data_IF_392398224295
#
_entry.id   IF_392398224295
#
_cell.length_a   1.000
_cell.length_b   1.000
_cell.length_c   1.000
_cell.angle_alpha   90.00
_cell.angle_beta   90.00
_cell.angle_gamma   90.00
#
_symmetry.space_group_name_H-M   'P 1'
#
loop_
_entity.id
_entity.type
_entity.pdbx_description
1 polymer ?
#
# COMPACT_ATOMS: atom_id res chain seq x y z
N UNK A 1 9.24 -3.77 -7.89
CA UNK A 1 8.92 -3.35 -9.17
C UNK A 1 10.11 -1.84 -9.62
N UNK A 2 9.64 -1.40 -9.49
CA UNK A 2 9.97 0.21 -9.41
C UNK A 2 11.25 0.21 -9.36
N UNK A 3 12.32 -0.33 -8.25
CA UNK A 3 13.22 0.08 -8.12
C UNK A 3 14.50 -0.77 -9.12
N UNK A 4 13.83 -2.17 -8.72
CA UNK A 4 14.53 -2.83 -9.96
C UNK A 4 14.76 -2.47 -11.24
N UNK A 5 13.63 -1.89 -11.81
CA UNK A 5 13.75 -1.17 -13.40
C UNK A 5 14.22 0.17 -12.98
N UNK A 6 14.55 0.99 -12.20
CA UNK A 6 14.98 2.40 -12.22
C UNK A 6 16.41 2.11 -11.94
N UNK A 7 17.12 1.57 -11.14
CA UNK A 7 18.19 0.64 -10.62
C UNK A 7 19.32 0.29 -11.80
N UNK A 8 18.40 -0.15 -12.92
CA UNK A 8 18.85 -1.01 -13.99
C UNK A 8 19.24 -2.65 -13.49
N UNK A 9 18.95 -3.05 -12.55
CA UNK A 9 18.65 -4.76 -12.24
C UNK A 9 18.16 -5.40 -13.15
N UNK A 10 16.85 -4.87 -13.68
CA UNK A 10 16.04 -5.98 -14.68
C UNK A 10 15.35 -4.51 -15.78
N UNK A 11 15.51 -4.84 -16.93
CA UNK A 11 14.97 -4.80 -17.84
C UNK A 11 13.18 -4.94 -17.93
N UNK A 12 12.37 -4.21 -18.57
CA UNK A 12 10.89 -4.06 -18.61
C UNK A 12 10.58 -5.94 -19.50
N UNK A 13 11.39 -6.28 -19.83
CA UNK A 13 11.62 -7.46 -20.51
C UNK A 13 12.61 -8.37 -19.98
N UNK A 14 12.90 -7.95 -18.96
CA UNK A 14 14.15 -9.43 -18.59
C UNK A 14 13.22 -10.61 -17.78
N UNK A 15 13.75 -11.62 -18.32
CA UNK A 15 12.98 -12.90 -18.04
C UNK A 15 13.59 -13.97 -16.93
N UNK A 16 12.96 -13.58 -15.75
CA UNK A 16 13.19 -14.45 -14.37
C UNK A 16 12.60 -16.08 -14.29
N UNK A 17 13.76 -16.79 -13.93
CA UNK A 17 12.86 -18.32 -13.63
C UNK A 17 12.18 -18.45 -12.44
N UNK A 18 10.90 -19.00 -12.43
CA UNK A 18 9.97 -19.17 -11.75
C UNK A 18 9.85 -21.46 -11.31
N UNK A 19 10.25 -21.97 -11.14
CA UNK A 19 10.20 -23.04 -11.34
C UNK A 19 8.85 -23.93 -9.80
N UNK A 20 8.27 -22.26 -9.42
CA UNK A 20 7.28 -22.61 -8.09
C UNK A 20 8.45 -22.74 -6.56
N UNK A 21 9.47 -23.82 -6.73
CA UNK A 21 9.90 -23.32 -5.40
C UNK A 21 11.56 -22.75 -5.80
N UNK A 22 12.03 -22.09 -4.97
CA UNK A 22 13.13 -21.04 -4.73
C UNK A 22 14.16 -21.37 -3.39
N UNK A 23 15.13 -21.50 -4.06
CA UNK A 23 16.12 -22.04 -2.77
C UNK A 23 16.77 -20.94 -2.06
N UNK A 24 17.05 -20.52 -1.00
CA UNK A 24 17.92 -19.41 -0.48
C UNK A 24 18.60 -19.54 0.64
N UNK A 25 20.02 -20.10 0.54
CA UNK A 25 20.60 -20.17 1.53
C UNK A 25 19.79 -21.53 2.09
N UNK A 26 20.07 -22.42 1.72
CA UNK A 26 19.20 -23.96 2.06
C UNK A 26 18.07 -23.67 2.63
N UNK A 27 17.26 -22.89 2.57
CA UNK A 27 15.36 -22.80 3.00
C UNK A 27 14.95 -22.40 1.55
N UNK A 28 13.71 -23.08 1.69
CA UNK A 28 13.11 -22.95 0.23
C UNK A 28 11.88 -22.17 0.78
N UNK A 29 11.55 -21.24 -0.37
CA UNK A 29 10.43 -20.21 -0.37
C UNK A 29 9.21 -20.77 -2.08
N UNK A 30 8.02 -20.85 -1.33
CA UNK A 30 7.64 -21.28 -2.66
C UNK A 30 6.46 -20.08 -3.18
N UNK A 31 5.93 -20.24 -4.31
CA UNK A 31 5.54 -19.41 -4.87
C UNK A 31 4.29 -20.01 -5.60
N UNK A 32 3.24 -18.95 -5.83
CA UNK A 32 1.73 -19.63 -5.96
C UNK A 32 1.30 -20.50 -6.94
N UNK A 33 2.62 -20.63 -8.20
CA UNK A 33 2.43 -21.55 -8.91
C UNK A 33 3.52 -21.53 -10.01
N UNK A 34 4.03 -22.57 -10.73
CA UNK A 34 4.58 -22.73 -11.51
C UNK A 34 4.69 -21.65 -12.51
N UNK A 35 5.43 -20.66 -13.24
CA UNK A 35 5.33 -19.60 -14.33
C UNK A 35 6.14 -19.59 -15.52
N UNK A 36 7.39 -20.39 -15.04
CA UNK A 36 8.19 -20.36 -16.08
C UNK A 36 8.87 -19.64 -16.23
N UNK A 37 9.41 -18.75 -17.12
CA UNK A 37 10.09 -17.75 -17.39
C UNK A 37 9.40 -16.49 -17.75
N UNK A 38 9.60 -15.58 -16.74
CA UNK A 38 8.58 -14.26 -16.69
C UNK A 38 8.85 -13.14 -16.92
N UNK A 39 8.18 -11.97 -17.59
CA UNK A 39 8.91 -10.67 -17.04
C UNK A 39 8.29 -10.07 -15.85
N UNK A 40 8.97 -9.05 -15.75
CA UNK A 40 8.00 -8.02 -14.84
C UNK A 40 6.66 -7.69 -14.46
N UNK A 41 6.27 -7.49 -16.17
CA UNK A 41 4.85 -7.03 -16.05
C UNK A 41 4.01 -8.38 -15.78
N UNK A 42 4.66 -9.70 -16.41
CA UNK A 42 3.94 -11.13 -15.82
C UNK A 42 3.94 -11.43 -14.79
N UNK A 43 4.96 -10.86 -13.92
CA UNK A 43 5.52 -11.37 -12.43
C UNK A 43 4.08 -10.93 -11.54
N UNK A 44 3.90 -9.74 -12.20
CA UNK A 44 2.86 -8.59 -11.33
C UNK A 44 1.39 -9.33 -11.63
N UNK A 45 1.46 -9.26 -12.67
CA UNK A 45 0.09 -10.01 -13.21
C UNK A 45 -0.05 -11.12 -12.63
N UNK A 46 0.55 -12.08 -12.27
CA UNK A 46 0.43 -13.39 -11.58
C UNK A 46 0.77 -13.73 -10.24
N UNK A 47 1.36 -12.53 -9.45
CA UNK A 47 2.07 -11.96 -8.10
C UNK A 47 2.94 -13.03 -8.13
N UNK A 48 4.01 -13.36 -8.73
CA UNK A 48 4.52 -14.90 -9.07
C UNK A 48 6.15 -14.29 -7.61
N UNK A 49 6.26 -14.58 -6.44
CA UNK A 49 6.98 -14.77 -5.46
C UNK A 49 8.14 -14.65 -5.85
N UNK A 50 8.09 -16.19 -6.84
CA UNK A 50 9.86 -16.56 -6.67
C UNK A 50 10.54 -15.36 -7.95
N UNK A 51 9.57 -14.38 -8.88
CA UNK A 51 10.57 -13.75 -9.67
C UNK A 51 11.20 -12.19 -8.57
N UNK A 52 10.15 -12.15 -7.44
CA UNK A 52 10.55 -11.06 -7.20
C UNK A 52 11.36 -11.39 -5.69
N UNK A 53 11.60 -12.49 -5.46
CA UNK A 53 12.88 -12.67 -4.72
C UNK A 53 14.10 -13.24 -5.02
N UNK A 54 13.91 -13.36 -6.18
CA UNK A 54 15.32 -13.36 -7.04
C UNK A 54 15.61 -11.33 -7.13
N UNK A 55 14.28 -10.94 -7.74
CA UNK A 55 14.85 -9.34 -8.05
C UNK A 55 15.24 -8.81 -7.04
N UNK A 56 14.90 -9.16 -5.79
CA UNK A 56 15.21 -8.39 -4.51
C UNK A 56 16.46 -8.90 -4.17
N UNK A 57 17.01 -10.40 -4.02
CA UNK A 57 18.24 -10.86 -3.89
C UNK A 57 19.21 -9.58 -4.60
N UNK A 58 19.20 -9.68 -6.11
CA UNK A 58 19.61 -8.46 -6.84
C UNK A 58 19.58 -7.06 -6.26
N UNK A 59 18.60 -6.48 -6.16
CA UNK A 59 18.72 -5.53 -5.45
C UNK A 59 19.11 -4.88 -4.22
N UNK A 60 19.30 -6.21 -3.38
CA UNK A 60 19.57 -5.82 -1.75
C UNK A 60 18.26 -4.93 -0.97
N UNK A 61 18.72 -5.14 0.23
CA UNK A 61 17.80 -4.14 1.17
C UNK A 61 17.78 -2.87 1.50
N UNK A 62 19.07 -2.69 0.84
CA UNK A 62 19.76 -0.94 0.69
C UNK A 62 18.44 -0.15 -0.06
N UNK A 63 18.66 -1.05 -1.45
CA UNK A 63 17.24 0.00 -2.67
C UNK A 63 16.10 -0.43 -2.14
N UNK A 64 15.87 -1.90 -1.92
CA UNK A 64 14.75 -2.18 -1.08
C UNK A 64 14.16 -0.96 -0.18
N UNK A 65 14.90 -0.47 0.45
CA UNK A 65 14.48 0.42 1.72
C UNK A 65 14.39 1.52 1.34
N UNK A 66 15.37 1.84 0.32
CA UNK A 66 15.37 3.16 -0.48
C UNK A 66 13.94 3.96 -0.96
N UNK A 67 13.69 2.79 -2.14
CA UNK A 67 12.49 2.68 -2.87
C UNK A 67 11.64 2.84 -1.76
N UNK A 68 11.51 2.13 -1.12
CA UNK A 68 9.91 2.04 0.26
C UNK A 68 9.69 3.25 0.50
N UNK A 69 11.01 3.76 0.95
CA UNK A 69 11.00 5.43 1.57
C UNK A 69 10.48 6.57 0.89
N UNK A 70 11.08 6.27 -0.41
CA UNK A 70 10.53 7.32 -1.69
C UNK A 70 8.94 6.99 -1.98
N UNK A 71 8.38 6.12 -1.71
CA UNK A 71 6.93 5.30 -1.83
C UNK A 71 5.63 6.35 -0.42
N UNK A 72 6.86 6.84 0.43
CA UNK A 72 6.31 7.46 1.89
C UNK A 72 6.33 6.11 2.66
N UNK A 73 6.59 4.86 2.29
CA UNK A 73 6.20 3.69 3.50
C UNK A 73 7.55 4.00 4.68
N UNK A 74 7.14 3.25 5.73
CA UNK A 74 7.99 4.00 7.18
C UNK A 74 8.15 5.01 7.78
N UNK A 75 7.15 5.76 7.15
CA UNK A 75 6.44 7.45 7.73
C UNK A 75 5.24 7.59 7.67
N UNK A 76 5.63 8.91 8.76
CA UNK A 76 3.85 9.54 8.28
C UNK A 76 3.71 9.87 7.41
N UNK A 77 2.38 10.05 6.33
CA UNK A 77 1.99 10.31 5.12
C UNK A 77 2.03 12.18 5.44
N UNK A 78 1.63 12.42 6.57
CA UNK A 78 1.34 14.29 7.42
C UNK A 78 0.24 14.50 7.07
N UNK A 79 -0.48 13.72 6.67
CA UNK A 79 -2.02 13.86 7.10
C UNK A 79 -2.38 14.77 8.28
N UNK A 80 -3.57 15.65 8.19
CA UNK A 80 -3.41 16.85 9.75
C UNK A 80 -4.45 15.99 10.70
N UNK A 81 -4.83 14.75 9.97
CA UNK A 81 -5.23 14.57 11.40
C UNK A 81 -4.07 13.33 12.39
N UNK A 82 -2.88 13.42 11.69
CA UNK A 82 -1.85 12.00 12.12
C UNK A 82 -2.14 10.99 11.90
N UNK A 83 -0.77 10.25 11.52
CA UNK A 83 -0.90 9.06 10.90
C UNK A 83 -0.15 7.94 12.08
N UNK A 84 -0.13 6.85 11.55
CA UNK A 84 1.25 5.88 12.39
C UNK A 84 1.88 5.93 11.49
N UNK A 85 3.46 6.35 11.69
CA UNK A 85 4.61 6.00 10.67
C UNK A 85 4.23 4.58 9.78
N UNK A 86 3.96 3.82 10.45
CA UNK A 86 4.41 2.16 10.20
C UNK A 86 5.75 1.87 10.40
N UNK A 87 6.60 1.06 9.70
CA UNK A 87 7.63 0.35 10.21
C UNK A 87 7.86 -0.43 8.92
N UNK A 88 9.25 -0.34 8.47
CA UNK A 88 10.13 -1.61 7.18
C UNK A 88 10.85 -2.26 7.70
N UNK A 89 10.38 -3.31 6.82
CA UNK A 89 11.42 -4.71 7.08
C UNK A 89 13.33 -4.50 6.63
N UNK A 90 13.76 -4.02 7.50
CA UNK A 90 14.79 -3.96 7.48
C UNK A 90 16.18 -4.07 8.73
N UNK A 91 17.20 -3.76 8.46
CA UNK A 91 18.24 -4.02 9.26
C UNK A 91 17.37 -3.07 11.11
N UNK A 92 17.58 -2.13 10.08
CA UNK A 92 17.50 -0.64 11.69
C UNK A 92 16.13 -1.28 12.10
N UNK A 93 15.33 -1.12 11.82
CA UNK A 93 13.56 -1.71 12.29
C UNK A 93 13.77 -2.51 13.13
N UNK A 94 14.75 -3.93 12.38
CA UNK A 94 14.58 -4.81 13.38
C UNK A 94 15.86 -4.41 14.40
N UNK A 95 16.66 -3.88 14.43
CA UNK A 95 17.71 -3.38 15.72
C UNK A 95 16.55 -2.55 17.05
N UNK A 96 15.84 -2.27 15.95
CA UNK A 96 15.06 -0.99 17.30
C UNK A 96 13.86 -1.99 18.08
N UNK A 97 13.45 -3.01 17.46
CA UNK A 97 12.48 -4.41 17.96
C UNK A 97 13.46 -4.99 18.73
N UNK A 98 14.70 -4.91 18.88
CA UNK A 98 15.68 -5.88 19.57
C UNK A 98 15.98 -7.53 18.74
N UNK A 99 15.69 -7.59 17.96
CA UNK A 99 15.64 -8.53 16.96
C UNK A 99 16.89 -8.34 16.41
N UNK A 100 17.37 -10.02 15.73
CA UNK A 100 18.60 -9.95 15.26
C UNK A 100 18.05 -10.02 13.28
N UNK A 101 18.97 -9.40 12.11
CA UNK A 101 18.64 -9.82 10.82
C UNK A 101 19.22 -10.70 10.28
N UNK A 102 18.49 -11.58 9.28
CA UNK A 102 19.33 -12.57 8.68
C UNK A 102 19.34 -12.06 6.82
N UNK A 103 20.30 -12.61 6.28
CA UNK A 103 20.30 -11.86 5.01
C UNK A 103 18.83 -12.85 4.42
N UNK A 104 18.50 -13.79 4.59
CA UNK A 104 16.87 -14.30 4.08
C UNK A 104 16.14 -13.77 4.10
N UNK A 105 15.68 -12.73 5.14
CA UNK A 105 14.82 -11.34 4.95
C UNK A 105 14.50 -10.56 3.92
N UNK A 106 15.78 -10.17 2.99
CA UNK A 106 15.82 -9.26 2.20
C UNK A 106 14.93 -10.04 1.11
N UNK A 107 14.54 -11.26 0.88
CA UNK A 107 14.03 -11.87 0.06
C UNK A 107 12.38 -11.62 -0.04
N UNK A 108 12.22 -11.85 1.44
CA UNK A 108 10.46 -11.28 2.30
C UNK A 108 10.23 -10.21 2.14
N UNK A 109 11.37 -9.23 1.94
CA UNK A 109 10.85 -7.53 2.35
C UNK A 109 10.62 -7.49 0.93
N UNK A 110 11.08 -8.25 0.08
CA UNK A 110 10.48 -7.74 -1.46
C UNK A 110 9.23 -8.19 -1.77
N UNK A 111 8.61 -9.03 -1.60
CA UNK A 111 7.20 -9.35 -1.46
C UNK A 111 6.02 -8.62 -0.27
N UNK A 112 6.92 -7.97 0.46
CA UNK A 112 6.30 -7.34 1.80
C UNK A 112 5.80 -8.29 2.67
N UNK A 113 6.28 -9.63 2.96
CA UNK A 113 6.42 -10.07 3.58
C UNK A 113 7.54 -9.96 5.30
N UNK A 114 7.53 -10.87 5.97
CA UNK A 114 8.21 -10.76 7.47
C UNK A 114 7.63 -9.15 7.69
N UNK A 115 8.21 -9.08 8.93
CA UNK A 115 7.89 -7.54 9.48
C UNK A 115 8.35 -6.54 9.27
N UNK A 116 7.11 -6.22 9.11
CA UNK A 116 6.57 -4.68 8.23
C UNK A 116 5.43 -4.13 8.43
N UNK A 117 4.73 -2.84 8.83
CA UNK A 117 3.40 -2.60 9.12
C UNK A 117 3.09 -1.65 8.49
N UNK A 118 2.21 -1.49 7.55
CA UNK A 118 1.69 -0.29 6.36
C UNK A 118 0.43 0.21 6.92
N UNK A 119 0.01 1.57 7.12
CA UNK A 119 -1.13 1.29 6.80
C UNK A 119 -1.94 1.61 5.45
N UNK A 120 -3.54 1.82 5.87
CA UNK A 120 -4.07 1.76 4.59
C UNK A 120 -3.91 2.60 3.75
N UNK A 121 -3.49 4.02 4.45
CA UNK A 121 -3.60 5.48 3.96
C UNK A 121 -1.76 5.20 3.17
N UNK A 122 -1.20 5.15 3.61
CA UNK A 122 0.34 4.73 3.12
C UNK A 122 -0.22 3.32 1.68
N UNK A 123 -0.60 2.52 2.13
CA UNK A 123 -0.75 2.18 0.51
C UNK A 123 -1.62 2.61 -0.68
N UNK A 124 -2.65 3.45 -0.12
CA UNK A 124 -3.63 4.08 -1.27
C UNK A 124 -2.31 4.99 -1.83
N UNK A 125 -1.53 5.69 -0.95
CA UNK A 125 -0.78 6.57 -1.20
C UNK A 125 0.02 6.10 -2.29
N UNK A 126 0.78 4.84 -1.89
CA UNK A 126 1.51 4.35 -2.74
C UNK A 126 1.19 3.74 -4.71
N UNK A 127 -0.55 3.67 -4.32
CA UNK A 127 -1.48 3.16 -5.74
C UNK A 127 -1.30 4.55 -7.04
N UNK A 128 -1.62 5.99 -5.77
CA UNK A 128 -1.58 7.11 -6.12
C UNK A 128 -0.13 7.30 -6.81
N UNK A 129 0.91 7.74 -5.83
CA UNK A 129 2.21 7.28 -6.57
C UNK A 129 2.33 7.09 -7.99
N UNK A 130 2.52 5.24 -7.87
CA UNK A 130 2.28 4.57 -8.95
C UNK A 130 1.41 4.88 -10.24
N UNK A 131 0.08 5.24 -10.29
CA UNK A 131 -0.82 6.23 -11.07
C UNK A 131 -0.36 7.29 -11.88
N UNK A 132 0.63 8.30 -10.90
CA UNK A 132 1.63 9.71 -11.33
C UNK A 132 2.48 9.69 -11.65
N UNK A 133 2.89 8.32 -12.01
CA UNK A 133 4.18 8.31 -12.49
C UNK A 133 5.22 8.30 -12.05
N UNK A 134 5.05 8.19 -10.75
CA UNK A 134 6.15 8.41 -9.26
C UNK A 134 6.21 9.84 -8.66
N UNK A 135 5.28 10.60 -9.30
CA UNK A 135 4.96 11.81 -8.08
C UNK A 135 3.78 11.56 -6.94
N UNK A 136 4.23 11.61 -5.89
CA UNK A 136 3.76 11.65 -4.73
C UNK A 136 3.34 12.93 -4.39
N UNK A 137 1.68 12.92 -3.86
CA UNK A 137 0.90 13.84 -3.14
C UNK A 137 1.28 13.64 -1.48
N UNK A 138 0.78 14.74 -1.09
CA UNK A 138 1.05 14.67 0.06
C UNK A 138 -0.87 14.50 0.63
N UNK A 139 -1.59 13.64 1.22
CA UNK A 139 -2.85 13.30 1.71
C UNK A 139 -3.20 14.76 2.30
N UNK A 140 -4.70 14.92 2.00
CA UNK A 140 -5.73 16.29 3.18
C UNK A 140 -7.01 15.85 2.97
N UNK A 141 -7.29 16.33 4.25
CA UNK A 141 -8.81 16.25 4.83
C UNK A 141 -9.78 17.06 4.05
N UNK A 142 -8.91 18.83 4.10
CA UNK A 142 -9.64 19.98 4.41
C UNK A 142 -9.38 20.74 2.62
N UNK A 143 -10.52 20.09 1.92
CA UNK A 143 -10.34 21.05 0.72
C UNK A 143 -10.31 22.65 0.59
N UNK A 144 -11.67 22.50 1.44
CA UNK A 144 -11.84 24.26 1.59
C UNK A 144 -12.63 24.60 2.60
N UNK A 145 -12.22 25.83 2.92
CA UNK A 145 -12.74 27.07 3.99
C UNK A 145 -13.55 27.84 3.45
N UNK A 146 -14.58 27.96 4.50
CA UNK A 146 -16.07 29.07 4.04
C UNK A 146 -15.85 29.61 5.10
N UNK A 147 -16.53 31.11 4.74
CA UNK A 147 -17.60 32.32 6.08
C UNK A 147 -18.23 31.51 6.20
N UNK A 148 -18.32 31.58 7.84
CA UNK A 148 -19.36 31.30 8.47
C UNK A 148 -20.52 31.13 8.19
N UNK A 149 -21.99 30.49 8.23
CA UNK A 149 -23.11 30.85 7.51
C UNK A 149 -23.50 31.73 6.41
N UNK A 150 -22.12 31.30 5.12
CA UNK A 150 -22.37 31.34 4.24
C UNK A 150 -21.77 30.86 3.34
N UNK A 151 -21.59 30.71 1.33
CA UNK A 151 -21.05 29.74 0.70
C UNK A 151 -19.98 30.61 0.10
N UNK A 152 -19.47 31.35 0.75
CA UNK A 152 -18.04 32.25 0.51
C UNK A 152 -16.86 31.84 0.93
N UNK A 153 -16.38 31.20 -0.10
CA UNK A 153 -14.96 30.45 0.05
C UNK A 153 -14.13 31.15 0.44
N UNK A 154 -13.20 31.27 1.73
CA UNK A 154 -12.19 32.08 1.97
C UNK A 154 -11.03 31.29 0.88
N UNK A 155 -10.25 30.20 1.32
CA UNK A 155 -9.64 29.40 0.65
C UNK A 155 -9.58 27.72 0.49
N UNK A 156 -8.74 27.14 -0.21
CA UNK A 156 -8.72 26.28 -0.86
C UNK A 156 -7.22 25.39 -1.01
N UNK A 157 -7.41 24.25 -0.38
CA UNK A 157 -6.11 23.67 0.00
C UNK A 157 -5.36 23.42 -1.63
N UNK A 158 -4.61 23.91 -1.68
CA UNK A 158 -3.81 23.12 -3.17
C UNK A 158 -2.75 22.00 -2.74
N UNK A 159 -3.07 20.60 -3.84
CA UNK A 159 -2.07 19.95 -3.79
C UNK A 159 -0.84 20.25 -3.95
N UNK A 160 0.08 19.47 -2.74
CA UNK A 160 1.33 19.68 -2.40
C UNK A 160 2.36 18.18 -2.71
N UNK A 161 3.29 18.32 -3.49
CA UNK A 161 3.75 17.27 -4.13
C UNK A 161 5.11 17.03 -2.60
N UNK A 162 4.65 15.79 -2.25
CA UNK A 162 5.51 15.15 -1.14
C UNK A 162 7.33 14.85 -1.38
N UNK A 163 6.81 14.25 -2.76
CA UNK A 163 8.55 13.02 -2.95
C UNK A 163 8.19 12.94 -4.94
N UNK A 164 9.15 13.58 -5.52
CA UNK A 164 9.06 12.95 -6.97
C UNK A 164 10.20 11.61 -6.81
N UNK A 165 9.98 10.91 -7.69
CA UNK A 165 11.25 9.83 -7.77
C UNK A 165 11.41 10.09 -9.13
N UNK A 166 12.78 10.31 -9.04
CA UNK A 166 13.67 10.47 -10.63
C UNK A 166 13.51 9.03 -11.10
N UNK A 167 13.05 9.45 -12.41
CA UNK A 167 13.00 7.73 -13.52
C UNK A 167 14.27 8.08 -14.21
N UNK A 168 14.70 7.10 -14.51
CA UNK A 168 16.21 6.44 -15.35
C UNK A 168 15.60 6.40 -16.88
N UNK A 169 14.13 6.55 -16.56
CA UNK A 169 13.48 6.34 -18.47
C UNK A 169 11.92 6.57 -18.01
N UNK A 170 11.19 7.32 -19.49
CA UNK A 170 10.19 7.95 -19.15
C UNK A 170 9.16 6.63 -18.97
N UNK A 171 9.18 6.05 -19.44
CA UNK A 171 7.97 4.77 -19.71
C UNK A 171 8.65 3.45 -18.69
N UNK A 172 9.02 3.95 -17.59
CA UNK A 172 9.44 2.80 -16.69
C UNK A 172 8.15 2.11 -16.09
N UNK A 173 7.18 2.79 -15.89
CA UNK A 173 5.97 2.68 -15.47
C UNK A 173 5.36 1.62 -16.21
N UNK A 174 5.19 1.74 -17.63
CA UNK A 174 4.62 1.03 -18.18
C UNK A 174 4.52 -0.62 -17.80
N UNK A 175 5.44 -1.29 -17.94
CA UNK A 175 5.21 -2.48 -17.17
C UNK A 175 4.66 -3.05 -15.61
N UNK A 176 4.71 -1.87 -15.29
CA UNK A 176 4.39 -2.42 -13.64
C UNK A 176 2.74 -2.11 -13.94
N UNK A 177 2.11 -1.00 -14.25
CA UNK A 177 0.90 -0.24 -14.46
C UNK A 177 0.27 -1.34 -15.39
N UNK A 178 1.02 -1.88 -16.84
CA UNK A 178 0.23 -2.87 -17.66
C UNK A 178 0.39 -4.40 -16.72
N UNK A 179 1.12 -4.49 -15.88
CA UNK A 179 0.83 -5.78 -14.82
C UNK A 179 -0.70 -5.41 -13.89
N UNK A 180 -0.49 -4.35 -13.59
CA UNK A 180 -1.53 -4.18 -12.38
C UNK A 180 -3.14 -4.10 -13.58
N UNK A 181 -3.22 -3.85 -14.32
CA UNK A 181 -4.09 -4.33 -15.71
C UNK A 181 -4.57 -5.51 -15.86
N UNK A 182 -3.48 -6.29 -16.36
CA UNK A 182 -3.26 -7.58 -16.85
C UNK A 182 -4.04 -8.34 -15.39
N UNK A 183 -3.55 -8.40 -13.83
CA UNK A 183 -4.36 -8.16 -12.80
C UNK A 183 -5.74 -8.49 -12.89
N UNK A 184 -6.32 -7.15 -13.57
CA UNK A 184 -7.97 -7.07 -13.13
C UNK A 184 -8.30 -7.30 -13.98
N UNK A 185 -7.73 -8.06 -15.55
CA UNK A 185 -8.37 -8.83 -16.36
C UNK A 185 -8.31 -10.35 -16.11
N UNK A 186 -7.64 -11.08 -15.84
CA UNK A 186 -7.15 -12.22 -15.64
C UNK A 186 -7.31 -12.90 -14.44
N UNK A 187 -8.02 -11.88 -13.07
CA UNK A 187 -8.28 -12.63 -11.90
C UNK A 187 -9.98 -13.04 -12.08
N UNK A 188 -10.32 -14.16 -11.94
CA UNK A 188 -12.01 -14.63 -12.29
C UNK A 188 -12.77 -13.57 -11.23
N UNK A 189 -12.06 -13.42 -9.89
CA UNK A 189 -12.79 -12.67 -8.73
C UNK A 189 -13.02 -11.06 -9.31
N UNK A 190 -12.39 -10.59 -10.68
CA UNK A 190 -12.07 -9.17 -10.90
C UNK A 190 -12.81 -8.90 -12.22
N UNK A 191 -13.01 -10.03 -12.55
CA UNK A 191 -14.06 -9.63 -14.07
C UNK A 191 -15.14 -8.52 -14.31
N UNK A 192 -15.74 -8.34 -13.29
CA UNK A 192 -16.73 -7.59 -12.99
C UNK A 192 -16.19 -5.82 -13.20
N UNK A 193 -14.81 -5.98 -13.25
CA UNK A 193 -14.40 -4.29 -13.09
C UNK A 193 -14.17 -4.25 -14.56
N UNK A 194 -14.63 -4.82 -15.91
CA UNK A 194 -13.95 -4.94 -17.04
C UNK A 194 -15.77 -4.13 -17.85
N UNK A 195 -16.54 -4.07 -17.01
CA UNK A 195 -18.01 -3.38 -17.21
C UNK A 195 -17.61 -1.79 -16.83
N UNK A 196 -17.05 -1.34 -16.62
CA UNK A 196 -16.85 0.07 -16.44
C UNK A 196 -16.50 0.85 -17.75
N UNK A 197 -15.89 -0.06 -18.41
CA UNK A 197 -15.65 0.53 -19.81
C UNK A 197 -14.52 1.13 -20.02
N UNK A 198 -12.92 1.09 -18.63
CA UNK A 198 -12.05 1.33 -18.67
C UNK A 198 -11.21 0.94 -18.16
N UNK A 199 -10.04 0.41 -18.22
CA UNK A 199 -9.12 -0.23 -17.93
C UNK A 199 -8.86 0.50 -15.88
N UNK A 200 -8.62 -0.96 -14.96
CA UNK A 200 -8.23 -0.76 -13.76
C UNK A 200 -7.36 -1.14 -13.32
N UNK A 201 -5.98 -0.49 -12.39
CA UNK A 201 -4.81 -1.19 -12.17
C UNK A 201 -4.88 -1.28 -10.59
N UNK A 202 -4.42 -2.69 -10.87
CA UNK A 202 -4.97 -3.15 -9.31
C UNK A 202 -3.79 -4.01 -8.62
N UNK A 203 -3.65 -4.60 -7.70
CA UNK A 203 -2.43 -5.78 -6.94
C UNK A 203 -3.02 -5.87 -5.18
N UNK A 204 -3.49 -6.97 -5.61
CA UNK A 204 -4.00 -7.67 -4.22
C UNK A 204 -2.60 -8.68 -3.35
N UNK A 205 -2.97 -9.07 -2.60
CA UNK A 205 -2.25 -9.52 -1.21
C UNK A 205 -2.64 -10.34 -0.93
N UNK A 206 -2.50 -11.21 -0.26
CA UNK A 206 -3.21 -12.50 1.14
C UNK A 206 -1.85 -12.82 1.63
N UNK A 207 -1.07 -12.14 2.61
CA UNK A 207 0.08 -12.20 3.83
C UNK A 207 -0.69 -13.42 4.90
N UNK A 208 -0.04 -14.47 4.91
CA UNK A 208 -0.60 -14.96 6.48
C UNK A 208 0.22 -14.30 7.13
N UNK A 209 -0.62 -14.91 8.26
CA UNK A 209 -0.55 -13.85 9.81
C UNK A 209 -0.69 -14.77 10.84
N UNK A 210 -0.33 -14.24 12.13
CA UNK A 210 0.18 -15.35 13.36
C UNK A 210 1.18 -15.75 13.62
N UNK A 211 1.15 -16.46 14.92
CA UNK A 211 2.40 -17.16 15.02
C UNK A 211 2.50 -18.82 13.91
N UNK A 212 1.66 -19.39 14.05
CA UNK A 212 1.38 -20.45 13.66
C UNK A 212 1.30 -20.35 11.90
N UNK A 213 0.78 -19.06 11.33
CA UNK A 213 0.74 -19.00 10.02
C UNK A 213 -0.91 -19.13 9.59
N UNK A 214 -1.64 -19.78 10.72
CA UNK A 214 -2.87 -20.15 10.72
C UNK A 214 -4.05 -19.15 9.51
N UNK A 215 -3.85 -17.56 10.34
CA UNK A 215 -4.35 -16.73 9.72
C UNK A 215 -4.19 -15.77 8.15
N UNK A 216 -4.82 -15.60 7.81
CA UNK A 216 -4.22 -14.76 6.80
C UNK A 216 -4.98 -12.68 6.16
N UNK A 217 -4.25 -12.12 6.07
CA UNK A 217 -5.22 -10.92 5.63
C UNK A 217 -5.35 -10.72 3.80
N UNK A 218 -6.06 -9.64 4.03
CA UNK A 218 -6.70 -9.73 2.61
C UNK A 218 -6.30 -8.04 2.46
N UNK A 219 -5.43 -8.25 1.03
CA UNK A 219 -5.24 -6.71 0.80
C UNK A 219 -5.83 -6.56 -0.63
N UNK A 220 -6.09 -4.97 -1.20
CA UNK A 220 -5.64 -4.94 -2.44
C UNK A 220 -5.31 -2.89 -2.18
N UNK A 221 -4.80 -2.84 -3.70
CA UNK A 221 -4.63 -1.68 -3.59
C UNK A 221 -4.92 -1.08 -5.22
N UNK A 222 -5.10 -0.14 -5.71
CA UNK A 222 -5.43 0.20 -7.40
C UNK A 222 -5.68 1.56 -7.46
N UNK A 223 -5.53 2.15 -8.32
CA UNK A 223 -6.15 3.24 -9.17
C UNK A 223 -7.20 3.24 -10.21
N UNK A 224 -7.90 3.97 -10.85
CA UNK A 224 -8.92 3.88 -11.78
C UNK A 224 -9.22 5.50 -12.46
N UNK A 225 -9.60 5.76 -13.45
CA UNK A 225 -9.04 4.78 -14.92
C UNK A 225 -7.42 4.86 -14.53
N UNK A 226 -7.31 3.63 -15.13
CA UNK A 226 -5.38 3.31 -15.47
C UNK A 226 -4.66 4.75 -16.14
N UNK A 227 -5.68 4.87 -17.23
CA UNK A 227 -4.74 5.90 -18.18
C UNK A 227 -4.33 7.17 -17.74
N UNK A 228 -5.73 7.82 -17.49
CA UNK A 228 -6.06 8.84 -16.46
C UNK A 228 -6.21 8.83 -15.08
N UNK A 229 -5.48 8.54 -14.16
CA UNK A 229 -6.37 7.98 -12.74
C UNK A 229 -6.70 9.30 -11.97
N UNK A 230 -7.95 8.85 -11.43
CA UNK A 230 -8.84 10.28 -10.92
C UNK A 230 -9.12 9.60 -9.62
N UNK A 231 -9.22 8.40 -9.18
CA UNK A 231 -9.22 7.52 -7.96
C UNK A 231 -7.96 6.83 -7.63
N UNK A 232 -7.50 6.67 -6.50
CA UNK A 232 -6.51 5.85 -5.69
C UNK A 232 -7.26 4.61 -4.65
N UNK A 233 -7.09 3.75 -4.14
CA UNK A 233 -7.34 3.00 -3.29
C UNK A 233 -6.88 2.36 -2.77
N UNK A 234 -7.16 1.88 -1.67
CA UNK A 234 -6.40 0.81 -0.51
C UNK A 234 -7.53 0.29 0.10
N UNK A 235 -7.34 -1.26 0.81
CA UNK A 235 -8.82 -1.88 1.78
C UNK A 235 -7.31 -2.99 2.23
N UNK A 236 -7.86 -3.54 3.39
CA UNK A 236 -7.43 -4.61 4.24
C UNK A 236 -8.62 -5.15 4.86
N UNK A 237 -8.98 -6.42 5.01
CA UNK A 237 -9.71 -7.20 5.43
C UNK A 237 -8.80 -8.07 6.60
N UNK A 238 -9.20 -7.74 7.87
CA UNK A 238 -8.13 -8.58 8.59
C UNK A 238 -8.76 -10.21 8.71
N UNK A 239 -8.41 -10.77 9.06
CA UNK A 239 -8.39 -12.95 9.34
C UNK A 239 -9.51 -12.95 8.53
N UNK A 240 -9.57 -12.39 6.69
CA UNK A 240 -9.91 -12.72 5.91
C UNK A 240 -9.90 -12.67 4.32
N UNK A 241 -10.76 -13.34 3.58
CA UNK A 241 -10.08 -13.32 1.82
C UNK A 241 -10.66 -12.74 0.85
N UNK A 242 -11.43 -11.89 1.21
CA UNK A 242 -12.41 -11.61 0.26
C UNK A 242 -12.42 -9.58 0.02
N UNK A 243 -11.22 -8.76 0.43
CA UNK A 243 -11.56 -7.64 -0.10
C UNK A 243 -11.29 -7.40 -1.12
N UNK A 244 -10.87 -8.24 -2.21
CA UNK A 244 -10.51 -7.89 -3.57
C UNK A 244 -12.05 -7.83 -4.06
N UNK A 245 -13.28 -8.63 -3.35
CA UNK A 245 -14.48 -7.62 -3.94
C UNK A 245 -15.22 -5.96 -3.77
N UNK A 246 -14.89 -5.84 -3.11
CA UNK A 246 -14.87 -4.40 -2.15
C UNK A 246 -14.63 -3.73 -3.22
N UNK A 247 -13.29 -3.97 -4.65
CA UNK A 247 -13.00 -3.01 -5.58
C UNK A 247 -14.25 -2.23 -6.55
N UNK A 248 -14.78 -3.08 -6.74
CA UNK A 248 -15.83 -2.96 -7.74
C UNK A 248 -17.05 -1.80 -7.33
N UNK A 249 -17.18 -2.10 -5.68
CA UNK A 249 -18.15 -1.68 -5.17
C UNK A 249 -17.35 0.36 -4.66
N UNK A 250 -16.27 0.08 -4.80
CA UNK A 250 -15.69 1.30 -4.56
C UNK A 250 -15.31 2.36 -5.53
N UNK A 251 -15.43 1.63 -6.32
CA UNK A 251 -15.29 2.20 -7.84
C UNK A 251 -16.68 2.71 -8.57
N UNK A 252 -17.81 1.68 -8.03
CA UNK A 252 -19.29 1.95 -8.46
C UNK A 252 -19.74 3.04 -7.87
N UNK A 253 -19.36 3.44 -6.79
CA UNK A 253 -19.90 4.07 -5.49
C UNK A 253 -19.15 5.92 -5.93
N UNK A 254 -17.82 5.78 -6.31
CA UNK A 254 -17.30 6.79 -6.79
C UNK A 254 -17.75 7.60 -7.88
N UNK A 255 -17.73 6.81 -9.13
CA UNK A 255 -18.51 6.87 -10.54
C UNK A 255 -20.17 7.47 -9.64
N UNK A 256 -20.97 7.20 -9.01
CA UNK A 256 -22.18 7.17 -8.93
C UNK A 256 -21.87 8.83 -7.86
N UNK A 257 -21.05 9.01 -7.46
CA UNK A 257 -21.66 10.36 -6.24
C UNK A 257 -20.61 11.68 -7.17
N UNK A 258 -19.35 11.04 -7.82
CA UNK A 258 -18.41 12.05 -8.41
C UNK A 258 -18.15 11.98 -9.93
N UNK A 259 -18.92 11.45 -10.65
CA UNK A 259 -18.30 10.95 -11.65
C UNK A 259 -17.23 10.35 -12.02
N UNK A 260 -16.90 9.53 -13.14
CA UNK A 260 -15.41 9.19 -13.19
C UNK A 260 -15.23 8.85 -14.91
N UNK A 261 -14.11 9.14 -15.32
CA UNK A 261 -13.96 8.74 -16.65
C UNK A 261 -14.65 9.86 -17.52
N UNK A 262 -14.88 11.13 -17.43
CA UNK A 262 -15.86 12.11 -18.14
C UNK A 262 -17.51 11.79 -17.94
N UNK A 263 -17.95 10.81 -17.27
CA UNK A 263 -19.16 10.97 -16.77
C UNK A 263 -19.57 11.65 -15.69
N UNK A 264 -21.13 12.09 -15.61
CA UNK A 264 -21.39 12.96 -14.68
C UNK A 264 -22.00 11.77 -13.35
N UNK A 265 -22.33 12.71 -12.56
CA UNK A 265 -22.46 11.96 -11.48
C UNK A 265 -23.84 11.49 -11.84
N UNK A 266 -24.45 10.26 -11.20
CA UNK A 266 -26.00 9.66 -11.05
C UNK A 266 -26.35 10.49 -9.96
N UNK A 267 -25.79 10.52 -8.78
CA UNK A 267 -26.38 10.46 -7.54
C UNK A 267 -26.49 12.42 -7.57
N UNK A 268 -27.61 13.05 -6.84
CA UNK A 268 -27.59 14.32 -7.06
C UNK A 268 -27.00 14.27 -5.02
N UNK A 269 -26.76 15.52 -4.71
CA UNK A 269 -25.46 16.30 -3.52
C UNK A 269 -27.00 15.46 -2.63
N UNK A 270 -26.69 15.24 -1.81
CA UNK A 270 -27.51 14.88 -0.24
C UNK A 270 -28.47 16.16 -0.38
N UNK A 271 -29.31 16.45 0.42
CA UNK A 271 -30.24 17.53 0.43
C UNK A 271 -29.96 18.58 1.44
N UNK A 272 -29.66 19.55 1.57
CA UNK A 272 -29.36 20.71 2.53
C UNK A 272 -30.02 19.82 4.45
N UNK A 273 -31.05 19.48 3.88
CA UNK A 273 -31.63 19.22 5.14
C UNK A 273 -31.72 17.88 5.92
N UNK A 274 -30.79 16.74 4.97
CA UNK A 274 -30.55 15.47 5.74
C UNK A 274 -28.67 15.60 6.28
N UNK A 275 -28.08 17.14 5.56
CA UNK A 275 -26.92 17.51 6.63
C UNK A 275 -27.05 18.41 7.98
N UNK A 276 -28.28 19.01 7.80
CA UNK A 276 -28.18 19.40 9.23
C UNK A 276 -28.87 18.23 10.56
N UNK A 277 -29.43 17.55 10.08
CA UNK A 277 -29.56 16.51 11.29
C UNK A 277 -28.83 15.71 11.52
N UNK A 278 -27.55 15.42 10.72
CA UNK A 278 -27.12 14.21 11.14
C UNK A 278 -25.45 15.30 11.95
N UNK A 279 -25.65 17.00 11.92
CA UNK A 279 -25.32 18.01 12.85
C UNK A 279 -26.31 18.01 14.17
N UNK A 280 -26.67 17.75 14.03
CA UNK A 280 -27.86 18.37 15.26
C UNK A 280 -27.51 17.02 16.50
N UNK A 281 -27.53 15.50 15.82
CA UNK A 281 -27.64 14.71 16.70
C UNK A 281 -26.23 14.12 17.41
N UNK A 282 -25.34 15.19 17.18
CA UNK A 282 -23.66 15.66 17.81
C UNK A 282 -23.82 16.57 18.84
N UNK A 283 -25.28 17.44 19.29
CA UNK A 283 -25.00 18.18 20.19
C UNK A 283 -25.83 18.23 21.18
N UNK A 284 -25.65 17.30 21.62
CA UNK A 284 -26.85 16.91 22.91
C UNK A 284 -26.08 16.01 24.14
N UNK A 285 -25.30 16.57 24.74
CA UNK A 285 -24.71 16.56 26.02
C UNK A 285 -23.85 17.57 26.04
N UNK A 286 -23.58 18.76 26.69
CA UNK A 286 -23.01 18.94 27.72
C UNK A 286 -23.37 20.77 27.90
N UNK A 287 -23.30 21.12 29.33
CA UNK A 287 -23.44 22.47 30.04
C UNK A 287 -22.50 23.37 29.78
N UNK A 288 -23.63 24.58 29.75
CA UNK A 288 -23.15 25.67 29.89
C UNK A 288 -21.32 26.52 30.57
N UNK A 289 -20.40 26.75 29.53
CA UNK A 289 -19.55 27.81 29.53
C UNK A 289 -19.43 28.59 28.44
N UNK A 290 -19.71 30.17 28.62
CA UNK A 290 -19.58 30.88 27.61
C UNK A 290 -18.59 31.23 27.35
N UNK A 291 -17.69 31.33 26.21
CA UNK A 291 -16.29 31.50 25.59
C UNK A 291 -16.72 31.35 23.89
N UNK A 292 -16.41 32.33 23.53
CA UNK A 292 -16.80 32.81 22.05
C UNK A 292 -15.63 31.88 20.82
N UNK A 293 -16.38 30.88 20.76
CA UNK A 293 -15.26 30.12 19.15
C UNK A 293 -16.15 30.46 18.31
N UNK A 294 -15.15 30.84 16.82
CA UNK A 294 -15.88 30.76 15.62
C UNK A 294 -15.55 29.22 15.46
N UNK A 295 -16.80 29.02 15.10
CA UNK A 295 -16.71 27.69 14.78
C UNK A 295 -16.93 27.27 12.96
N UNK A 296 -15.68 26.86 12.54
CA UNK A 296 -15.40 26.60 10.89
C UNK A 296 -16.46 25.11 10.89
N UNK A 297 -16.78 24.88 9.71
CA UNK A 297 -17.73 23.81 9.50
C UNK A 297 -17.58 23.39 7.83
N UNK A 298 -16.35 22.92 7.39
CA UNK A 298 -17.46 21.88 6.41
C UNK A 298 -16.13 20.62 6.32
N UNK A 299 -17.00 19.54 6.37
CA UNK A 299 -15.45 17.97 6.33
C UNK A 299 -16.43 17.90 5.03
N UNK A 300 -15.70 17.49 3.90
CA UNK A 300 -16.09 16.17 3.12
C UNK A 300 -15.12 14.49 3.28
N UNK A 301 -15.53 14.19 4.51
CA UNK A 301 -14.94 13.41 4.59
C UNK A 301 -15.90 11.83 4.60
N UNK A 302 -15.27 10.99 3.79
CA UNK A 302 -16.20 9.58 3.40
C UNK A 302 -15.10 8.79 4.72
N UNK A 303 -15.48 8.99 5.95
CA UNK A 303 -14.95 7.28 6.97
C UNK A 303 -16.14 6.29 7.04
N UNK A 304 -16.09 5.25 6.13
CA UNK A 304 -16.72 4.09 6.47
C UNK A 304 -16.20 3.70 7.64
N UNK A 305 -17.01 3.65 9.02
CA UNK A 305 -16.42 3.14 10.27
C UNK A 305 -17.94 2.27 10.50
N UNK A 306 -18.24 1.12 10.84
CA UNK A 306 -18.80 0.44 12.07
C UNK A 306 -17.74 -0.85 11.74
N UNK A 307 -17.23 -1.08 12.79
CA UNK A 307 -16.40 -2.08 13.45
C UNK A 307 -17.67 -2.53 14.42
N UNK A 308 -17.62 -3.80 15.21
CA UNK A 308 -18.52 -3.94 15.71
C UNK A 308 -18.18 -3.84 17.58
N UNK A 309 -18.68 -3.48 18.67
CA UNK A 309 -18.59 -2.18 20.01
C UNK A 309 -17.81 -3.51 20.39
N UNK A 310 -17.33 -4.50 20.24
CA UNK A 310 -16.38 -5.48 21.85
C UNK A 310 -15.48 -5.94 20.85
N UNK A 311 -14.13 -5.41 20.87
CA UNK A 311 -12.75 -5.58 20.63
C UNK A 311 -11.89 -4.79 21.74
N UNK A 312 -11.61 -5.97 22.44
CA UNK A 312 -10.87 -5.89 23.91
C UNK A 312 -9.22 -5.11 23.61
N UNK A 313 -9.11 -5.06 22.53
CA UNK A 313 -7.62 -4.59 22.27
C UNK A 313 -7.77 -3.43 21.60
N UNK A 314 -8.56 -2.20 21.90
CA UNK A 314 -8.99 -0.55 21.38
C UNK A 314 -8.27 0.06 22.44
N UNK A 315 -7.03 -0.08 22.87
CA UNK A 315 -6.08 1.14 23.63
C UNK A 315 -5.55 1.77 22.45
N UNK A 316 -6.33 3.70 22.64
CA UNK A 316 -5.68 4.06 21.04
C UNK A 316 -4.47 4.61 21.66
N UNK A 317 -3.71 4.86 23.18
CA UNK A 317 -2.62 5.14 23.47
C UNK A 317 -2.01 4.28 24.04
N UNK A 318 -1.40 2.96 24.21
CA UNK A 318 -0.81 1.76 23.91
C UNK A 318 -1.00 0.52 23.13
N UNK A 319 -0.27 0.74 21.84
CA UNK A 319 -0.71 -0.42 21.45
C UNK A 319 0.15 -1.53 22.12
N UNK A 320 -0.98 -3.01 22.76
CA UNK A 320 -0.01 -3.57 22.56
C UNK A 320 0.23 -5.08 21.44
N UNK A 321 1.22 -4.53 20.80
CA UNK A 321 1.75 -5.72 19.83
C UNK A 321 1.65 -6.77 19.70
N UNK A 322 1.37 -7.95 19.69
CA UNK A 322 1.24 -9.22 20.20
C UNK A 322 2.95 -9.94 19.97
N UNK A 323 3.64 -10.19 21.24
CA UNK A 323 4.84 -10.68 21.20
C UNK A 323 5.08 -11.90 20.71
N UNK A 324 5.91 -12.25 19.11
CA UNK A 324 5.62 -13.83 18.36
C UNK A 324 6.50 -14.42 19.40
N UNK A 325 6.31 -15.70 19.56
CA UNK A 325 7.18 -16.35 20.54
C UNK A 325 7.78 -16.32 19.89
N UNK A 326 9.37 -16.36 20.25
CA UNK A 326 10.78 -16.98 19.59
C UNK A 326 10.57 -18.06 19.34
N UNK A 327 10.82 -18.68 17.91
CA UNK A 327 11.20 -20.37 17.77
C UNK A 327 12.35 -20.83 18.23
N UNK A 328 12.75 -21.28 19.80
CA UNK A 328 13.85 -22.19 19.99
C UNK A 328 13.95 -22.68 19.19
N UNK A 329 14.40 -22.76 17.66
CA UNK A 329 14.63 -23.91 17.23
C UNK A 329 16.03 -24.51 17.37
N UNK A 330 16.42 -25.80 17.92
CA UNK A 330 18.00 -26.25 18.05
C UNK A 330 18.75 -26.34 17.07
N UNK A 331 19.97 -25.81 17.46
CA UNK A 331 21.06 -25.96 16.80
C UNK A 331 21.47 -25.15 15.58
N UNK A 332 21.81 -23.74 16.01
CA UNK A 332 22.92 -23.09 15.22
C UNK A 332 23.70 -24.36 14.07
N UNK A 333 23.52 -24.06 12.45
CA UNK A 333 24.76 -24.77 11.91
C UNK A 333 25.81 -24.18 12.45
N UNK A 334 27.06 -25.18 12.64
CA UNK A 334 28.56 -24.67 12.85
C UNK A 334 29.05 -23.73 11.51
N UNK A 335 29.84 -22.73 11.24
CA UNK A 335 30.66 -22.17 10.32
C UNK A 335 30.90 -22.88 9.91
N UNK A 336 30.95 -23.97 8.87
CA UNK A 336 31.94 -23.93 8.13
C UNK A 336 32.63 -22.84 7.45
N UNK A 337 33.81 -22.91 7.52
CA UNK A 337 34.59 -21.72 6.96
C UNK A 337 34.67 -21.91 5.53
N UNK A 338 33.80 -21.02 4.34
CA UNK A 338 33.72 -20.75 3.20
C UNK A 338 34.75 -19.94 2.44
N UNK A 339 35.90 -20.34 1.79
CA UNK A 339 36.99 -19.10 1.61
C UNK A 339 36.12 -18.35 0.43
N UNK A 340 34.99 -17.81 0.40
CA UNK A 340 35.13 -17.34 -1.05
C UNK A 340 34.10 -16.04 -0.79
N UNK A 341 35.01 -14.81 0.25
CA UNK A 341 34.65 -13.36 0.67
C UNK A 341 35.04 -12.88 -0.88
N UNK A 342 33.92 -12.43 -1.18
CA UNK A 342 33.82 -11.66 -2.67
C UNK A 342 34.70 -10.23 -2.00
N UNK A 343 35.56 -10.43 -2.30
CA UNK A 343 36.58 -8.88 -2.26
C UNK A 343 35.93 -7.71 -3.22
N UNK A 344 35.16 -6.73 -2.62
CA UNK A 344 34.92 -5.41 -3.61
C UNK A 344 36.10 -4.61 -4.10
N UNK A 345 36.06 -4.64 -5.37
CA UNK A 345 37.33 -4.06 -6.44
C UNK A 345 37.10 -2.84 -5.83
N UNK A 346 38.11 -2.39 -5.18
CA UNK A 346 38.52 -0.98 -5.27
C UNK A 346 38.96 -0.45 -6.19
N UNK A 347 38.89 0.57 -6.92
CA UNK A 347 39.22 1.35 -7.71
C UNK A 347 40.74 1.85 -7.78
N UNK A 348 41.57 1.36 -8.09
CA UNK A 348 42.96 2.13 -8.64
C UNK A 348 43.01 2.31 -10.15
N UNK A 349 43.63 3.89 -10.14
CA UNK A 349 44.02 4.11 -11.08
C UNK A 349 42.89 4.02 -12.78
#
# INVERSE_FOLDING_TARGET
ATAGLNEGVVLAGTPLFCGHDYEFYGTHYSCTGTHGYISIRRAIEVSCNSYFYELSRMLGIDNITKYATLYGLGQSTGIETGDAPGYLCNPETFAEHGQEWYVGYVIQAGIGNQDCGMTPLQMATVASTIGNRGVRYKPYLVDSYYKYGTDKQISKTQPTIAQQIELSYPDLYDPIVGGMIDASHNVPALYSLSNFGFDVAIKTGTPQTGADLSRQNSFFIGFAPADDPEIAFAGVIEDGEYSKYMIHDIIEAYQEYYGLDGKKPKKKKLPKEERAELTTSASTSSTTTSTTTTTMTTTKAFIITEAPEDNPYADPLNPVYPQYPVINGDAAPQQQNDPHVYENPTQTE
#
